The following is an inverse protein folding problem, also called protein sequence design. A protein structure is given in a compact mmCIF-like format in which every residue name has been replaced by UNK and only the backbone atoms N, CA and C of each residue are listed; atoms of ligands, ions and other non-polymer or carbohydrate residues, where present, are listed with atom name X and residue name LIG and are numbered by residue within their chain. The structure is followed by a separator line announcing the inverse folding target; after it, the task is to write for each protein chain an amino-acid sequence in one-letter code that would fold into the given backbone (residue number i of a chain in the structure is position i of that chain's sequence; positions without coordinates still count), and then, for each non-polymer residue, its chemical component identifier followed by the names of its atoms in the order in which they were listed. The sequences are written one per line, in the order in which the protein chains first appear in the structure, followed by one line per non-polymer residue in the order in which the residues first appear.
data_IF_691831583954
#
_entry.id   IF_691831583954
#
_cell.length_a   1.000
_cell.length_b   1.000
_cell.length_c   1.000
_cell.angle_alpha   90.00
_cell.angle_beta   90.00
_cell.angle_gamma   90.00
#
_symmetry.space_group_name_H-M   'P 1'
#
loop_
_entity.id
_entity.type
_entity.pdbx_description
1 polymer ?
#
# COMPACT_ATOMS: atom_id res chain seq x y z
N UNK A 1 -12.02 6.55 -11.39
CA UNK A 1 -11.37 6.11 -9.56
C UNK A 1 -9.74 5.23 -10.13
N UNK A 2 -8.93 5.60 -9.42
CA UNK A 2 -7.69 5.09 -9.02
C UNK A 2 -7.67 3.93 -8.33
N UNK A 3 -7.61 3.45 -9.15
CA UNK A 3 -7.37 1.42 -8.50
C UNK A 3 -5.54 1.61 -8.06
N UNK A 4 -4.91 0.59 -6.95
CA UNK A 4 -3.97 0.20 -6.97
C UNK A 4 -3.82 -1.16 -6.45
N UNK A 5 -2.88 -2.03 -7.06
CA UNK A 5 -3.04 -3.65 -6.96
C UNK A 5 -1.50 -3.62 -5.99
N UNK A 6 -2.09 -4.72 -5.13
CA UNK A 6 -1.19 -4.97 -4.22
C UNK A 6 -1.42 -5.94 -4.19
N UNK A 7 0.51 -6.86 -4.62
CA UNK A 7 0.46 -8.60 -5.45
C UNK A 7 1.54 -8.81 -4.49
N UNK A 8 1.86 -10.08 -4.43
CA UNK A 8 3.12 -11.10 -4.07
C UNK A 8 3.80 -11.54 -5.64
N UNK A 9 5.08 -10.49 -6.05
CA UNK A 9 5.19 -10.88 -7.33
C UNK A 9 6.92 -11.67 -7.03
N UNK A 10 7.20 -12.49 -7.74
CA UNK A 10 9.09 -12.57 -8.18
C UNK A 10 9.34 -11.59 -8.50
N UNK A 11 11.00 -11.60 -8.98
CA UNK A 11 11.56 -10.87 -9.52
C UNK A 11 11.36 -11.17 -10.90
N UNK A 12 11.64 -12.34 -11.45
CA UNK A 12 10.99 -12.46 -13.03
C UNK A 12 10.06 -12.07 -13.47
N UNK A 13 8.77 -12.00 -12.36
CA UNK A 13 7.56 -11.59 -12.82
C UNK A 13 7.05 -10.01 -12.91
N UNK A 14 8.21 -9.42 -12.13
CA UNK A 14 8.07 -7.91 -11.88
C UNK A 14 8.78 -7.77 -13.28
N UNK A 15 9.84 -8.19 -13.44
CA UNK A 15 10.36 -7.64 -14.61
C UNK A 15 9.73 -8.25 -15.98
N UNK A 16 9.01 -9.06 -16.13
CA UNK A 16 7.76 -9.12 -17.39
C UNK A 16 7.09 -8.00 -17.67
N UNK A 17 6.67 -7.33 -15.98
CA UNK A 17 5.45 -6.47 -16.13
C UNK A 17 6.49 -5.33 -16.59
N UNK A 18 7.42 -4.91 -16.01
CA UNK A 18 8.29 -3.88 -16.41
C UNK A 18 8.63 -4.02 -17.95
N UNK A 19 8.75 -5.25 -18.98
CA UNK A 19 8.86 -5.05 -20.34
C UNK A 19 7.44 -4.60 -21.10
N UNK A 20 6.67 -5.55 -20.51
CA UNK A 20 5.16 -5.13 -20.94
C UNK A 20 5.17 -3.47 -20.81
N UNK A 21 5.05 -2.95 -20.11
CA UNK A 21 5.03 -1.51 -19.79
C UNK A 21 5.49 -0.50 -20.62
N UNK A 22 7.18 -0.99 -20.75
CA UNK A 22 8.12 -0.27 -22.10
C UNK A 22 7.74 -0.57 -23.22
N UNK A 23 6.99 -1.89 -23.95
CA UNK A 23 6.42 -1.91 -24.92
C UNK A 23 5.22 -1.48 -25.16
N UNK A 24 4.61 -0.34 -24.01
CA UNK A 24 3.41 0.29 -24.24
C UNK A 24 1.84 -0.34 -24.09
N UNK A 25 2.10 -1.62 -23.20
CA UNK A 25 1.39 -1.91 -22.38
C UNK A 25 0.89 -1.52 -21.27
N UNK A 26 -0.41 -0.84 -20.95
CA UNK A 26 -0.86 -0.67 -19.71
C UNK A 26 -0.85 -1.86 -18.54
N UNK A 27 -0.26 -1.29 -17.48
CA UNK A 27 -0.18 -2.50 -16.52
C UNK A 27 -0.82 -2.01 -15.25
N UNK A 28 -1.28 -0.92 -15.20
CA UNK A 28 -2.20 -0.07 -14.10
C UNK A 28 -0.91 -0.17 -12.77
N UNK A 29 -1.67 1.04 -11.75
CA UNK A 29 -0.78 0.87 -10.56
C UNK A 29 -0.43 -0.48 -9.66
N UNK A 30 0.85 -0.30 -9.65
CA UNK A 30 1.09 -2.05 -8.68
C UNK A 30 1.62 -1.43 -7.28
N UNK A 31 1.44 -2.37 -6.31
CA UNK A 31 2.77 -2.12 -5.57
C UNK A 31 3.03 -3.78 -4.86
N UNK A 32 4.21 -4.00 -5.23
CA UNK A 32 4.56 -5.82 -5.34
C UNK A 32 5.43 -5.87 -3.95
N UNK A 33 5.19 -7.10 -2.95
CA UNK A 33 6.12 -7.62 -2.10
C UNK A 33 6.42 -8.99 -2.94
N UNK A 34 7.89 -9.44 -2.28
CA UNK A 34 8.44 -10.86 -3.18
C UNK A 34 7.90 -11.80 -2.64
N UNK A 35 7.08 -11.56 -0.87
CA UNK A 35 6.62 -13.11 -0.59
C UNK A 35 5.43 -12.56 0.23
N UNK A 36 4.82 -14.09 0.28
CA UNK A 36 3.04 -13.46 1.13
C UNK A 36 3.40 -13.00 2.75
N UNK A 37 4.38 -13.73 3.04
CA UNK A 37 5.31 -13.10 4.49
C UNK A 37 5.64 -11.77 4.59
N UNK A 38 5.95 -11.33 3.68
CA UNK A 38 6.61 -9.99 3.47
C UNK A 38 4.90 -8.83 3.38
N UNK A 39 4.10 -9.34 2.62
CA UNK A 39 3.04 -8.46 2.58
C UNK A 39 2.15 -8.67 4.22
N UNK A 40 1.50 -9.84 4.13
CA UNK A 40 1.14 -9.90 5.59
C UNK A 40 2.20 -8.99 6.70
N UNK A 41 3.69 -9.39 7.06
CA UNK A 41 3.85 -8.13 7.60
C UNK A 41 4.01 -7.11 7.69
N UNK A 42 3.65 -6.11 6.26
CA UNK A 42 3.65 -4.58 6.72
C UNK A 42 2.48 -4.28 6.34
N UNK A 43 1.14 -5.15 6.22
CA UNK A 43 -0.33 -5.33 6.12
C UNK A 43 -0.81 -5.75 7.65
N UNK A 44 -0.20 -5.79 8.53
CA UNK A 44 -0.83 -6.54 9.66
C UNK A 44 -2.27 -5.40 10.07
N UNK A 45 -3.10 -6.23 10.60
CA UNK A 45 -4.24 -5.71 11.40
C UNK A 45 -4.55 -3.96 11.05
N UNK A 46 -3.86 -3.49 12.27
CA UNK A 46 -3.54 -1.98 12.33
C UNK A 46 -3.31 -1.19 11.21
N UNK A 47 -2.17 -1.44 10.49
CA UNK A 47 -1.78 -0.82 9.03
C UNK A 47 -2.82 -0.99 8.28
N UNK A 48 -3.50 -2.11 8.08
CA UNK A 48 -4.74 -2.30 6.79
C UNK A 48 -5.91 -1.22 7.30
N UNK A 49 -6.01 -0.93 8.78
CA UNK A 49 -6.83 -0.39 9.37
C UNK A 49 -6.63 0.94 8.75
N UNK A 50 -5.58 1.34 8.66
CA UNK A 50 -4.97 2.95 8.23
C UNK A 50 -5.22 3.07 7.00
N UNK A 51 -4.84 2.36 6.12
CA UNK A 51 -4.54 2.06 4.53
C UNK A 51 -6.40 2.13 4.07
N UNK A 52 -7.41 1.27 5.15
CA UNK A 52 -9.24 1.78 4.87
C UNK A 52 -9.50 2.89 5.19
N UNK A 53 -8.77 3.33 5.94
CA UNK A 53 -9.27 4.84 6.42
C UNK A 53 -9.15 5.79 5.31
N UNK A 54 -7.45 5.71 4.94
CA UNK A 54 -7.41 6.90 4.08
C UNK A 54 -6.83 6.74 2.50
N UNK A 55 -7.70 5.45 2.34
CA UNK A 55 -8.21 5.28 0.69
C UNK A 55 -9.10 6.07 0.60
N UNK A 56 -8.90 6.89 -0.98
CA UNK A 56 -9.81 7.86 -1.17
C UNK A 56 -9.99 9.10 -0.56
N UNK A 57 -9.43 9.48 0.88
CA UNK A 57 -9.48 10.05 1.82
C UNK A 57 -8.64 11.66 1.21
N UNK A 58 -7.59 11.48 0.23
CA UNK A 58 -6.89 12.36 -0.14
C UNK A 58 -5.44 12.75 0.98
N UNK A 59 -5.07 13.92 0.94
CA UNK A 59 -4.38 14.24 2.19
C UNK A 59 -4.87 14.39 3.58
N UNK A 60 -4.07 14.04 4.32
CA UNK A 60 -4.60 13.99 6.29
C UNK A 60 -3.96 14.18 7.03
N UNK A 61 -3.40 14.79 7.83
CA UNK A 61 -2.70 14.55 8.79
C UNK A 61 -2.47 13.26 10.10
N UNK A 62 -1.70 13.36 9.96
CA UNK A 62 -1.34 12.11 11.25
C UNK A 62 -2.20 12.00 12.33
N UNK A 63 -2.21 13.12 13.19
CA UNK A 63 -3.27 13.34 13.64
C UNK A 63 -4.61 12.91 13.64
N UNK A 64 -5.20 13.10 12.47
CA UNK A 64 -6.60 12.91 11.95
C UNK A 64 -6.45 11.28 11.76
N UNK A 65 -5.35 10.56 11.14
CA UNK A 65 -5.33 9.60 10.66
C UNK A 65 -5.80 8.70 12.30
N UNK A 66 -4.97 9.06 13.09
CA UNK A 66 -5.38 8.48 14.54
C UNK A 66 -6.70 8.42 14.97
N UNK A 67 -7.13 9.69 15.12
CA UNK A 67 -8.23 10.19 15.30
C UNK A 67 -9.22 9.12 14.20
N UNK A 68 -9.16 8.77 13.28
CA UNK A 68 -9.96 7.66 12.53
C UNK A 68 -9.99 6.49 12.87
N UNK A 69 -8.90 6.24 13.37
CA UNK A 69 -8.73 5.09 13.87
C UNK A 69 -8.52 4.78 15.25
N UNK A 70 -8.91 5.58 16.25
CA UNK A 70 -9.24 5.59 17.14
C UNK A 70 -7.86 5.03 18.11
N UNK A 71 -6.54 5.25 17.63
CA UNK A 71 -5.53 4.85 18.20
C UNK A 71 -4.56 6.05 18.32
N UNK A 72 -3.59 5.91 19.49
CA UNK A 72 -2.09 6.82 20.30
C UNK A 72 -1.44 7.63 18.73
N UNK A 73 -1.63 8.47 18.39
CA UNK A 73 -0.64 9.57 17.16
C UNK A 73 0.61 8.52 17.50
N UNK A 74 1.32 8.34 18.50
CA UNK A 74 2.67 7.97 18.56
C UNK A 74 2.69 6.44 17.39
N UNK A 75 1.44 5.64 18.18
CA UNK A 75 1.52 4.38 17.44
C UNK A 75 1.32 3.82 16.05
N UNK A 76 0.59 5.04 15.67
CA UNK A 76 -0.09 5.45 14.18
C UNK A 76 0.97 6.30 13.43
N UNK A 77 1.78 6.73 14.21
CA UNK A 77 3.12 7.39 13.23
C UNK A 77 3.86 6.35 13.35
N UNK A 78 4.33 5.42 13.57
CA UNK A 78 4.96 4.17 14.04
C UNK A 78 4.87 3.52 12.43
N UNK A 79 3.40 3.21 12.22
CA UNK A 79 2.86 2.42 10.78
C UNK A 79 3.04 3.43 10.21
N UNK A 80 2.61 4.65 10.17
CA UNK A 80 2.80 5.50 8.69
C UNK A 80 4.14 5.27 8.22
N UNK A 81 5.29 5.15 9.33
CA UNK A 81 6.58 5.25 8.68
C UNK A 81 7.02 4.00 7.84
N UNK A 82 6.27 2.62 9.03
CA UNK A 82 6.51 1.72 8.07
C UNK A 82 5.66 1.51 6.81
N UNK A 83 4.38 1.70 6.66
CA UNK A 83 3.48 2.34 5.70
C UNK A 83 4.05 2.65 4.55
N UNK A 84 5.24 4.14 4.75
CA UNK A 84 6.05 5.16 3.64
C UNK A 84 7.12 4.00 3.03
N UNK A 85 7.85 3.92 4.07
CA UNK A 85 9.05 2.70 3.51
C UNK A 85 8.72 1.62 2.76
N UNK A 86 7.39 0.72 2.73
CA UNK A 86 6.70 0.21 2.08
C UNK A 86 6.68 0.35 0.36
N UNK A 87 6.33 1.81 0.47
CA UNK A 87 6.03 2.22 -0.83
C UNK A 87 4.31 2.49 -0.71
N UNK A 88 3.61 2.14 0.43
CA UNK A 88 2.42 2.34 0.35
C UNK A 88 1.66 3.66 0.42
N UNK A 89 2.19 4.70 1.25
CA UNK A 89 1.64 5.87 2.18
C UNK A 89 2.80 6.52 1.79
N UNK A 90 2.60 8.05 0.67
CA UNK A 90 3.36 9.00 0.68
C UNK A 90 3.38 10.19 1.36
N UNK A 91 4.48 10.72 1.98
CA UNK A 91 4.53 12.18 2.96
C UNK A 91 4.59 13.32 2.02
N UNK A 92 3.32 14.41 2.29
CA UNK A 92 3.78 15.49 1.56
C UNK A 92 3.02 16.94 3.13
N UNK A 93 3.69 18.04 2.43
CA UNK A 93 3.79 18.99 2.90
C UNK A 93 2.59 18.92 3.71
N UNK A 94 1.47 18.51 3.66
CA UNK A 94 0.51 19.13 4.57
C UNK A 94 -0.17 17.41 5.16
N UNK A 95 0.43 16.76 5.03
CA UNK A 95 0.29 15.41 5.90
C UNK A 95 0.66 13.98 4.92
N UNK A 96 -0.29 13.02 5.32
CA UNK A 96 0.38 11.37 4.28
C UNK A 96 -0.95 11.52 3.47
N UNK A 97 -0.54 10.50 3.00
CA UNK A 97 -1.90 10.21 1.53
C UNK A 97 -1.54 8.89 1.15
N UNK A 98 -2.68 7.80 0.73
CA UNK A 98 -2.62 6.84 0.10
C UNK A 98 -3.49 7.34 -1.49
N UNK A 99 -2.55 7.28 -1.91
CA UNK A 99 -3.06 8.74 -3.81
C UNK A 99 -3.92 7.31 -4.14
N UNK A 100 -4.52 6.96 -3.71
CA UNK A 100 -5.81 5.42 -4.62
C UNK A 100 -7.29 5.76 -4.15
N UNK A 101 -8.32 5.90 -4.85
CA UNK A 101 -9.56 5.47 -4.27
C UNK A 101 -10.05 4.13 -4.16
N UNK A 102 -9.28 3.13 -4.39
CA UNK A 102 -9.56 1.69 -4.25
C UNK A 102 -8.43 0.89 -4.09
N UNK A 103 -8.26 -0.01 -3.26
CA UNK A 103 -6.91 -0.73 -3.58
C UNK A 103 -7.59 -2.66 -3.95
N UNK A 104 -6.71 -3.01 -4.33
CA UNK A 104 -7.20 -4.94 -4.51
C UNK A 104 -6.16 -5.34 -4.26
N UNK A 105 -5.84 -6.46 -3.05
CA UNK A 105 -5.11 -7.45 -2.59
C UNK A 105 -5.20 -8.36 -3.50
N UNK A 106 -4.29 -8.85 -3.62
CA UNK A 106 -3.95 -10.21 -4.52
C UNK A 106 -2.93 -11.23 -4.86
N UNK A 107 -3.09 -12.57 -3.87
CA UNK A 107 -1.64 -13.14 -4.34
C UNK A 107 -2.29 -14.61 -4.28
N UNK A 108 -1.67 -15.74 -4.60
CA UNK A 108 -1.80 -17.08 -4.88
C UNK A 108 -1.44 -17.93 -3.82
N UNK A 109 -2.15 -18.42 -3.01
CA UNK A 109 -1.47 -19.42 -2.14
C UNK A 109 -1.45 -20.91 -3.00
N UNK A 110 -0.18 -21.57 -2.97
CA UNK A 110 -0.37 -22.28 -3.74
C UNK A 110 0.19 -23.80 -2.96
N UNK A 111 -0.40 -25.27 -3.22
CA UNK A 111 -0.04 -26.39 -2.45
C UNK A 111 1.45 -26.42 -2.64
N UNK A 112 1.99 -26.96 -1.36
CA UNK A 112 3.10 -27.47 -1.99
C UNK A 112 3.52 -28.77 -2.82
#
# INVERSE_FOLDING_TARGET
MKTVTISVSSADETKQRFLAAFKGKPQGAHITFPTVEQLWKVLAPNRMALVRVLTGAGVVSIREAARRVDRDVRAVHSDVTTLIHAGLLRRTDAGIEFPYDAVHVDFMLKAA
#
